data_IF_203156114780
#
_entry.id   IF_203156114780
#
_cell.length_a   1.000
_cell.length_b   1.000
_cell.length_c   1.000
_cell.angle_alpha   90.00
_cell.angle_beta   90.00
_cell.angle_gamma   90.00
#
_symmetry.space_group_name_H-M   'P 1'
#
loop_
_entity.id
_entity.type
_entity.pdbx_description
1 polymer ?
#
# COMPACT_ATOMS: atom_id res chain seq x y z
N UNK A 1 -11.71 -8.91 -9.80
CA UNK A 1 -11.80 -7.86 -9.89
C UNK A 1 -10.75 -7.01 -9.51
N UNK A 2 -9.96 -5.94 -10.27
CA UNK A 2 -8.81 -5.24 -10.19
C UNK A 2 -9.00 -4.59 -8.90
N UNK A 3 -8.57 -3.78 -8.06
CA UNK A 3 -9.14 -2.84 -7.13
C UNK A 3 -8.04 -1.22 -7.82
N UNK A 4 -9.49 -0.52 -7.71
CA UNK A 4 -8.76 0.81 -8.37
C UNK A 4 -7.95 1.96 -7.48
N UNK A 5 -8.65 2.13 -6.09
CA UNK A 5 -8.04 2.44 -4.66
C UNK A 5 -6.34 2.26 -4.61
N UNK A 6 -5.49 3.22 -4.35
CA UNK A 6 -4.04 2.96 -4.37
C UNK A 6 -4.04 2.38 -3.02
N UNK A 7 -4.48 2.32 -2.05
CA UNK A 7 -4.23 1.69 -0.82
C UNK A 7 -4.60 -0.13 -1.26
N UNK A 8 -5.37 -0.33 -1.77
CA UNK A 8 -6.22 -1.98 -2.22
C UNK A 8 -5.28 -2.40 -3.18
N UNK A 9 -4.71 -1.41 -4.11
CA UNK A 9 -3.39 -2.19 -4.67
C UNK A 9 -2.37 -2.30 -4.16
N UNK A 10 -1.62 -1.78 -3.28
CA UNK A 10 -1.06 -1.85 -2.49
C UNK A 10 -1.13 -3.17 -1.33
N UNK A 11 -1.97 -2.94 -0.79
CA UNK A 11 -2.62 -3.93 -0.13
C UNK A 11 -3.03 -5.60 -1.03
N UNK A 12 -3.14 -5.71 -2.04
CA UNK A 12 -3.01 -6.62 -2.71
C UNK A 12 -1.92 -7.12 -3.29
N UNK A 13 -1.26 -6.56 -3.66
CA UNK A 13 0.54 -6.75 -3.93
C UNK A 13 1.26 -6.94 -2.40
N UNK A 14 0.86 -6.74 -1.08
CA UNK A 14 1.59 -7.18 0.02
C UNK A 14 0.81 -8.56 0.07
N UNK A 15 -0.29 -9.12 -0.33
CA UNK A 15 -0.95 -10.36 -0.17
C UNK A 15 -0.46 -10.98 -1.16
N UNK A 16 0.05 -10.47 -2.30
CA UNK A 16 0.46 -11.45 -3.06
C UNK A 16 1.72 -11.93 -2.50
N UNK A 17 2.81 -11.16 -1.64
CA UNK A 17 4.19 -11.82 -1.17
C UNK A 17 3.90 -12.65 0.00
N UNK A 18 2.33 -12.63 0.59
CA UNK A 18 2.42 -13.57 2.06
C UNK A 18 1.87 -15.23 1.74
N UNK A 19 1.76 -16.17 2.35
CA UNK A 19 2.01 -17.03 2.44
C UNK A 19 0.31 -17.48 2.50
N UNK A 20 -0.67 -16.71 1.63
CA UNK A 20 -2.25 -16.57 2.40
C UNK A 20 -3.28 -18.28 2.26
N UNK A 21 -2.72 -19.39 1.51
CA UNK A 21 -2.96 -20.66 2.06
C UNK A 21 -2.63 -21.09 4.02
N UNK A 22 -1.61 -20.88 4.25
CA UNK A 22 -1.52 -20.85 5.76
C UNK A 22 -2.05 -20.23 6.51
N UNK A 23 -2.23 -20.73 8.06
CA UNK A 23 -2.82 -19.26 8.79
C UNK A 23 -1.89 -18.39 9.32
N UNK A 24 -0.69 -18.57 9.16
CA UNK A 24 0.40 -17.37 9.48
C UNK A 24 0.62 -16.24 8.74
N UNK A 25 0.13 -16.73 7.36
CA UNK A 25 0.48 -15.64 6.06
C UNK A 25 -1.06 -14.97 6.55
N UNK A 26 -2.58 -15.64 6.72
CA UNK A 26 -3.74 -15.11 6.88
C UNK A 26 -3.60 -14.02 8.00
N UNK A 27 -2.63 -14.72 9.25
CA UNK A 27 -2.42 -14.01 10.46
C UNK A 27 -1.74 -12.55 10.58
N UNK A 28 -0.62 -12.11 9.50
CA UNK A 28 0.46 -11.24 9.44
C UNK A 28 -0.33 -10.66 8.40
N UNK A 29 -1.53 -10.76 7.28
CA UNK A 29 -2.12 -9.92 6.60
C UNK A 29 -2.95 -9.25 7.16
N UNK A 30 -4.03 -9.57 8.24
CA UNK A 30 -4.91 -9.08 8.87
C UNK A 30 -4.56 -7.83 9.86
N UNK A 31 -3.10 -7.98 10.29
CA UNK A 31 -2.37 -6.92 10.98
C UNK A 31 -1.58 -6.19 10.38
N UNK A 32 -2.06 -5.91 8.90
CA UNK A 32 -1.40 -5.50 7.92
C UNK A 32 -2.80 -4.30 7.59
N UNK A 33 -2.12 -2.51 7.49
CA UNK A 33 -3.66 -1.91 6.84
C UNK A 33 -2.68 -0.86 6.40
N UNK A 34 -3.55 -0.49 5.31
CA UNK A 34 -2.93 0.75 4.44
C UNK A 34 -3.50 2.12 4.52
N UNK A 35 -3.39 2.83 4.00
CA UNK A 35 -4.29 4.09 4.29
C UNK A 35 -3.53 4.90 2.86
N UNK A 36 -4.57 5.71 2.66
CA UNK A 36 -4.48 6.48 1.43
C UNK A 36 -4.30 8.07 2.79
N UNK A 37 -3.27 9.08 2.50
CA UNK A 37 -2.96 9.69 3.46
C UNK A 37 -2.76 9.25 4.53
N UNK A 38 -2.55 10.50 5.90
CA UNK A 38 -1.81 10.19 7.26
C UNK A 38 -3.68 10.26 7.98
N UNK A 39 -3.92 9.44 8.59
CA UNK A 39 -5.24 9.42 9.67
C UNK A 39 -4.86 10.15 10.46
N UNK A 40 -5.94 10.96 10.70
CA UNK A 40 -5.60 11.58 12.25
C UNK A 40 -5.47 10.86 12.99
N UNK A 41 -5.84 10.01 13.84
CA UNK A 41 -5.43 9.03 14.43
C UNK A 41 -3.64 8.71 15.02
N UNK A 42 -3.21 8.80 13.88
CA UNK A 42 -1.59 8.42 13.61
C UNK A 42 -1.02 9.86 13.53
N UNK A 43 -1.53 11.28 13.26
CA UNK A 43 -0.58 12.36 12.81
C UNK A 43 0.18 12.48 13.88
N UNK A 44 0.45 11.97 14.86
CA UNK A 44 1.50 12.11 16.11
C UNK A 44 2.28 11.01 16.51
N UNK A 45 2.08 9.90 14.95
CA UNK A 45 2.54 8.75 15.26
C UNK A 45 4.76 8.90 14.76
N UNK A 46 5.08 8.45 15.29
CA UNK A 46 6.72 8.19 14.71
C UNK A 46 6.70 7.08 13.57
N UNK A 47 6.50 8.32 12.53
CA UNK A 47 6.83 7.94 10.57
C UNK A 47 8.14 7.13 10.57
N UNK A 48 8.49 6.03 10.89
CA UNK A 48 9.52 5.00 10.20
C UNK A 48 9.70 4.65 8.91
N UNK A 49 10.88 5.94 8.19
CA UNK A 49 11.04 5.36 6.76
C UNK A 49 12.19 4.94 6.86
N UNK A 50 11.70 3.60 5.29
CA UNK A 50 12.70 2.34 4.88
C UNK A 50 13.39 3.08 3.73
N UNK A 51 14.78 3.06 4.18
CA UNK A 51 15.82 3.97 3.35
C UNK A 51 16.09 2.76 1.58
N UNK A 52 15.85 1.61 1.90
CA UNK A 52 15.99 0.32 1.28
C UNK A 52 14.57 0.42 0.13
N UNK A 53 13.89 1.08 0.54
CA UNK A 53 12.59 1.15 -0.35
C UNK A 53 12.49 2.21 -1.20
N UNK A 54 13.14 3.32 -0.85
CA UNK A 54 13.21 4.67 -1.72
C UNK A 54 13.27 4.70 -2.91
N UNK A 55 12.96 5.72 -3.36
CA UNK A 55 12.70 6.12 -4.98
C UNK A 55 14.24 6.49 -5.30
N UNK A 56 15.38 5.98 -5.18
CA UNK A 56 16.04 6.59 -5.66
C UNK A 56 17.04 6.40 -6.57
N UNK A 57 16.59 5.28 -6.91
CA UNK A 57 17.64 4.31 -7.80
C UNK A 57 17.04 3.98 -9.52
N UNK A 58 16.00 4.24 -9.41
CA UNK A 58 15.08 4.03 -10.22
C UNK A 58 14.86 4.91 -11.69
N UNK A 59 15.11 4.75 -13.12
CA UNK A 59 15.01 5.73 -13.99
C UNK A 59 13.49 5.99 -14.53
N UNK A 60 12.84 5.19 -14.32
CA UNK A 60 11.35 5.76 -14.73
C UNK A 60 10.51 4.93 -13.51
N UNK A 61 9.48 5.48 -12.80
CA UNK A 61 8.55 5.46 -11.96
C UNK A 61 7.13 6.34 -11.83
N UNK A 62 6.07 6.03 -11.57
CA UNK A 62 4.73 6.44 -11.48
C UNK A 62 4.17 6.35 -9.76
N UNK A 63 3.65 6.85 -9.59
CA UNK A 63 2.55 7.05 -8.48
C UNK A 63 1.68 6.68 -8.44
N UNK A 64 1.66 5.52 -7.72
CA UNK A 64 0.60 4.81 -7.22
C UNK A 64 -0.90 5.67 -7.15
N UNK A 65 -0.64 6.63 -6.60
CA UNK A 65 -2.18 8.06 -7.12
C UNK A 65 -2.39 8.49 -8.50
N UNK A 66 -1.49 8.39 -9.34
CA UNK A 66 -1.60 8.89 -10.35
C UNK A 66 -2.41 7.59 -11.51
N UNK A 67 -1.61 6.16 -11.06
CA UNK A 67 -2.44 5.08 -11.95
C UNK A 67 -4.13 4.89 -11.45
N UNK A 68 -4.29 5.08 -9.84
CA UNK A 68 -5.49 5.12 -9.40
C UNK A 68 -6.27 6.45 -10.25
N UNK A 69 -5.72 7.34 -10.37
CA UNK A 69 -6.92 8.21 -10.81
C UNK A 69 -7.15 7.50 -12.32
N UNK A 70 -6.23 7.78 -13.21
CA UNK A 70 -6.53 7.10 -14.86
C UNK A 70 -7.35 5.64 -14.66
N UNK A 71 -7.09 4.99 -13.52
CA UNK A 71 -8.43 4.22 -13.46
C UNK A 71 -10.08 4.04 -13.23
N UNK A 72 -9.75 5.33 -12.97
CA UNK A 72 -10.76 6.11 -12.14
C UNK A 72 -11.39 6.19 -10.59
N UNK A 73 -10.36 5.81 -10.48
CA UNK A 73 -10.81 5.93 -8.78
C UNK A 73 -10.93 7.04 -8.03
N UNK A 74 -11.94 7.17 -7.14
CA UNK A 74 -12.16 8.79 -6.65
C UNK A 74 -11.19 7.97 -5.24
N UNK A 75 -10.71 8.88 -4.97
CA UNK A 75 -9.96 8.59 -3.73
C UNK A 75 -9.61 10.25 -3.04
N UNK A 76 -10.06 11.03 -2.26
CA UNK A 76 -9.68 12.27 -1.20
C UNK A 76 -9.54 12.28 -0.57
#
# INVERSE_FOLDING_TARGET
KYPRRPEDIFRRTVRGMLPMKKAKGKTAFKGFKAFVGVPEEYADAELLTMPEAEYNDIKKGMELGEISKLLGAKFE
#
